data_IF_314620847870
#
_entry.id   IF_314620847870
#
_cell.length_a   1.000
_cell.length_b   1.000
_cell.length_c   1.000
_cell.angle_alpha   90.00
_cell.angle_beta   90.00
_cell.angle_gamma   90.00
#
_symmetry.space_group_name_H-M   'P 1'
#
loop_
_entity.id
_entity.type
_entity.pdbx_description
1 polymer ?
#
# COMPACT_ATOMS: atom_id res chain seq x y z
N UNK A 1 -0.44 10.65 -13.86
CA UNK A 1 -0.42 11.30 -12.31
C UNK A 1 0.08 12.92 -13.20
N UNK A 2 -0.33 13.86 -12.69
CA UNK A 2 0.71 15.46 -13.27
C UNK A 2 2.09 14.95 -11.89
N UNK A 3 2.65 15.74 -13.07
CA UNK A 3 4.27 16.08 -12.36
C UNK A 3 4.56 16.58 -11.86
N UNK A 4 3.65 17.49 -10.96
CA UNK A 4 3.54 18.41 -9.87
C UNK A 4 2.69 17.78 -8.71
N UNK A 5 2.92 16.36 -8.78
CA UNK A 5 2.61 15.35 -8.09
C UNK A 5 3.76 14.15 -7.23
N UNK A 6 5.09 15.11 -7.68
CA UNK A 6 6.35 13.79 -7.79
C UNK A 6 7.10 15.00 -6.81
N UNK A 7 7.27 13.79 -5.94
CA UNK A 7 8.34 15.44 -4.65
C UNK A 7 8.14 14.82 -3.76
N UNK A 8 7.96 16.35 -2.73
CA UNK A 8 7.30 16.28 -1.13
C UNK A 8 5.65 15.40 -1.39
N UNK A 9 5.05 15.35 -2.05
CA UNK A 9 4.16 14.63 -2.19
C UNK A 9 3.73 13.40 -1.96
N UNK A 10 5.29 12.59 -2.00
CA UNK A 10 5.20 10.99 -1.96
C UNK A 10 5.32 10.80 -0.41
N UNK A 11 5.17 9.74 -0.42
CA UNK A 11 4.57 9.11 1.31
C UNK A 11 6.76 8.93 1.71
N UNK A 12 7.53 8.22 1.27
CA UNK A 12 8.42 8.83 1.70
C UNK A 12 9.15 10.43 1.49
N UNK A 13 8.40 10.72 1.29
CA UNK A 13 9.24 12.61 1.81
C UNK A 13 8.50 12.79 2.73
N UNK A 14 7.29 12.95 2.71
CA UNK A 14 6.53 13.02 4.16
C UNK A 14 7.02 12.02 5.55
N UNK A 15 7.19 10.47 5.47
CA UNK A 15 7.55 9.88 6.25
C UNK A 15 8.73 10.31 6.71
N UNK A 16 9.74 11.20 6.07
CA UNK A 16 11.28 11.16 6.41
C UNK A 16 10.99 12.75 7.05
N UNK A 17 10.24 13.51 6.73
CA UNK A 17 9.76 14.61 7.19
C UNK A 17 9.29 14.78 8.86
N UNK A 18 8.72 13.64 9.22
CA UNK A 18 7.72 12.72 10.19
C UNK A 18 8.82 12.44 10.98
N UNK A 19 9.60 11.48 10.21
CA UNK A 19 10.92 10.86 11.12
C UNK A 19 12.20 11.76 11.98
N UNK A 20 12.05 13.14 11.28
CA UNK A 20 12.79 14.24 11.32
C UNK A 20 12.53 14.59 12.76
N UNK A 21 10.98 15.19 12.35
CA UNK A 21 10.44 15.83 13.34
C UNK A 21 10.04 15.40 14.62
N UNK A 22 9.86 13.80 15.02
CA UNK A 22 9.68 13.35 16.11
C UNK A 22 11.13 13.11 16.87
N UNK A 23 11.95 12.50 16.02
CA UNK A 23 13.78 12.66 16.54
C UNK A 23 13.96 13.77 16.94
N UNK A 24 13.33 15.01 16.84
CA UNK A 24 13.86 16.43 16.85
C UNK A 24 14.01 16.82 18.42
N UNK A 25 14.80 17.98 18.97
CA UNK A 25 14.58 17.70 20.46
C UNK A 25 13.73 19.22 20.65
N UNK A 26 13.02 19.13 21.57
CA UNK A 26 12.22 20.39 21.74
C UNK A 26 10.61 20.37 21.78
N UNK A 27 10.25 18.63 21.77
CA UNK A 27 9.03 18.27 21.72
C UNK A 27 8.64 18.36 23.30
N UNK A 28 7.27 18.46 24.46
CA UNK A 28 7.46 18.66 25.55
C UNK A 28 7.71 17.59 26.68
N UNK A 29 8.03 18.20 27.67
CA UNK A 29 9.10 17.35 28.87
C UNK A 29 7.80 17.29 29.91
N UNK A 30 6.51 17.48 29.67
CA UNK A 30 5.36 17.06 30.54
C UNK A 30 5.16 15.82 30.38
N UNK A 31 5.04 14.48 31.00
CA UNK A 31 4.56 13.20 31.12
C UNK A 31 2.77 13.65 30.05
N UNK A 32 2.16 13.18 29.18
CA UNK A 32 2.52 11.69 29.07
C UNK A 32 4.38 11.74 27.78
N UNK A 33 4.76 12.78 27.46
CA UNK A 33 5.52 13.02 26.13
C UNK A 33 7.03 12.41 26.52
N UNK A 34 7.69 12.60 27.79
CA UNK A 34 8.05 11.96 28.44
C UNK A 34 8.97 10.73 28.15
N UNK A 35 7.46 9.56 27.97
CA UNK A 35 7.34 8.40 27.83
C UNK A 35 7.54 8.21 26.43
N UNK A 36 6.11 8.74 26.05
CA UNK A 36 5.66 8.46 24.27
C UNK A 36 6.80 8.83 23.13
N UNK A 37 7.42 9.80 23.58
CA UNK A 37 8.10 10.54 22.24
C UNK A 37 9.63 9.92 22.19
N UNK A 38 10.38 8.75 23.01
CA UNK A 38 11.39 7.99 23.00
C UNK A 38 10.98 6.97 22.26
N UNK A 39 9.56 6.49 22.78
CA UNK A 39 9.18 5.06 22.02
C UNK A 39 8.54 5.73 20.75
N UNK A 40 8.33 6.33 20.16
CA UNK A 40 7.63 6.52 18.69
C UNK A 40 9.07 7.44 17.69
N UNK A 41 9.99 7.77 18.18
CA UNK A 41 10.96 8.20 17.99
C UNK A 41 11.89 6.67 17.56
N UNK A 42 11.96 5.95 18.38
CA UNK A 42 12.64 4.19 18.21
C UNK A 42 11.38 3.26 16.91
N UNK A 43 10.27 4.13 16.73
CA UNK A 43 9.70 3.35 15.76
C UNK A 43 10.03 3.94 14.14
N UNK A 44 10.10 5.30 14.25
CA UNK A 44 10.58 5.59 13.13
C UNK A 44 11.98 5.79 12.83
N UNK A 45 12.34 4.68 12.19
CA UNK A 45 13.49 4.27 11.53
C UNK A 45 14.14 4.92 10.30
N UNK A 46 14.59 4.37 9.46
CA UNK A 46 14.67 4.55 7.84
C UNK A 46 13.68 4.15 7.18
N UNK A 47 12.63 3.29 8.17
CA UNK A 47 11.73 2.50 7.59
C UNK A 47 10.85 2.53 8.95
N UNK A 48 9.32 2.23 9.27
CA UNK A 48 8.85 1.69 10.22
C UNK A 48 9.13 0.83 10.81
N UNK A 49 9.59 0.41 11.84
CA UNK A 49 10.17 -0.70 12.86
C UNK A 49 9.46 -1.46 13.69
N UNK A 50 9.23 -2.46 12.79
CA UNK A 50 8.00 -3.75 13.50
C UNK A 50 7.93 -3.95 14.68
N UNK A 51 8.97 -4.42 15.12
CA UNK A 51 9.89 -4.35 16.22
C UNK A 51 9.03 -2.94 17.56
N UNK A 52 8.91 -2.24 17.08
CA UNK A 52 8.24 -0.97 18.26
C UNK A 52 7.19 -0.86 17.60
N UNK A 53 6.30 -1.60 16.48
CA UNK A 53 5.21 -1.19 16.12
C UNK A 53 4.05 -1.03 17.37
N UNK A 54 4.15 -1.47 18.80
CA UNK A 54 3.25 -1.48 19.88
C UNK A 54 2.96 -0.13 20.45
N UNK A 55 4.47 0.88 19.94
CA UNK A 55 4.33 2.44 20.15
C UNK A 55 3.42 3.19 19.69
N UNK A 56 2.45 2.87 18.79
CA UNK A 56 1.17 3.21 18.00
C UNK A 56 0.24 3.21 18.65
N UNK A 57 -0.01 2.17 19.54
CA UNK A 57 -0.97 1.56 20.08
C UNK A 57 -1.07 2.14 21.54
N UNK A 58 -0.35 2.24 22.24
CA UNK A 58 0.43 3.01 23.18
C UNK A 58 -0.37 4.56 23.04
N UNK A 59 -0.06 5.07 22.30
CA UNK A 59 -0.18 6.67 21.98
C UNK A 59 -1.81 6.54 21.44
N UNK A 60 -2.59 5.83 20.91
CA UNK A 60 -3.66 6.00 20.92
C UNK A 60 -4.46 5.73 22.03
N UNK A 61 -3.76 4.80 22.95
CA UNK A 61 -4.54 4.44 24.27
C UNK A 61 -4.47 5.52 25.39
N UNK A 62 -3.61 6.30 25.22
CA UNK A 62 -3.01 7.29 26.37
C UNK A 62 -3.20 8.50 25.37
N UNK A 63 -3.86 9.03 24.59
CA UNK A 63 -4.26 9.70 23.99
C UNK A 63 -6.33 9.47 24.42
N UNK A 64 -6.54 8.43 24.41
CA UNK A 64 -8.07 8.38 24.59
C UNK A 64 -8.29 8.11 26.37
N UNK A 65 -7.08 8.20 27.20
CA UNK A 65 -7.39 8.34 28.62
C UNK A 65 -7.40 9.86 28.48
N UNK A 66 -6.00 10.87 27.91
CA UNK A 66 -6.13 11.88 28.45
C UNK A 66 -7.06 12.58 27.58
N UNK A 67 -8.02 12.44 26.57
CA UNK A 67 -8.92 13.12 26.14
C UNK A 67 -10.36 12.30 26.22
N UNK A 68 -11.31 11.89 26.88
CA UNK A 68 -12.19 11.25 27.49
C UNK A 68 -13.41 11.43 26.56
N UNK A 69 -12.99 12.46 25.58
CA UNK A 69 -14.49 13.26 24.92
C UNK A 69 -13.72 12.58 23.49
N UNK A 70 -14.67 12.03 22.74
CA UNK A 70 -14.48 11.35 21.63
C UNK A 70 -14.38 12.96 20.57
N UNK A 71 -13.61 12.71 19.71
CA UNK A 71 -13.11 13.96 18.63
C UNK A 71 -12.16 14.96 19.46
N UNK A 72 -11.50 14.63 20.62
CA UNK A 72 -11.02 15.52 21.23
C UNK A 72 -9.73 15.38 21.17
N UNK A 73 -8.47 14.36 20.43
CA UNK A 73 -7.41 14.04 20.29
C UNK A 73 -6.30 15.15 19.70
N UNK A 74 -7.04 15.89 18.93
CA UNK A 74 -6.12 16.82 18.54
C UNK A 74 -5.56 18.00 19.63
N UNK A 75 -5.83 18.08 20.98
CA UNK A 75 -6.00 18.70 21.58
C UNK A 75 -4.29 18.26 22.77
N UNK A 76 -4.59 16.62 22.83
CA UNK A 76 -3.07 16.12 22.80
C UNK A 76 -2.52 16.34 22.11
N UNK A 77 -2.17 16.07 20.94
CA UNK A 77 -1.59 15.92 20.01
C UNK A 77 -1.16 16.95 20.04
N UNK A 78 -0.98 18.46 20.16
CA UNK A 78 -0.88 19.69 19.67
C UNK A 78 0.08 19.93 20.92
N UNK A 79 -0.22 19.39 22.24
CA UNK A 79 0.20 19.88 23.59
C UNK A 79 1.75 19.08 23.19
N UNK A 80 2.21 18.32 22.61
CA UNK A 80 3.66 17.67 22.58
C UNK A 80 4.23 19.18 21.66
N UNK A 81 3.44 20.32 21.20
CA UNK A 81 4.67 21.06 20.98
C UNK A 81 4.39 22.24 21.82
N UNK A 82 4.27 22.60 22.90
CA UNK A 82 4.21 23.23 23.95
C UNK A 82 3.73 24.60 23.20
N UNK A 83 2.58 24.58 22.56
CA UNK A 83 2.70 25.63 21.56
C UNK A 83 1.45 27.09 22.90
N UNK A 84 1.88 28.02 22.75
CA UNK A 84 1.30 29.40 23.71
C UNK A 84 -0.03 29.28 23.04
N UNK A 85 -1.37 29.90 24.12
CA UNK A 85 -2.62 29.60 23.73
C UNK A 85 -2.88 31.17 22.28
N UNK A 86 -3.33 30.45 20.88
CA UNK A 86 -3.62 31.52 20.27
C UNK A 86 -2.31 31.66 19.14
N UNK A 87 -1.58 31.31 19.32
CA UNK A 87 0.29 31.27 18.77
C UNK A 87 0.04 30.74 17.51
N UNK A 88 0.51 31.45 16.66
CA UNK A 88 0.85 30.98 15.18
C UNK A 88 1.91 29.59 15.42
N UNK A 89 1.66 28.75 14.68
CA UNK A 89 2.52 27.39 15.04
C UNK A 89 3.72 27.86 13.71
N UNK A 90 4.90 27.25 14.35
CA UNK A 90 6.51 27.16 13.96
C UNK A 90 6.48 26.37 12.82
N UNK A 91 7.00 26.19 12.16
CA UNK A 91 7.87 25.28 10.88
C UNK A 91 8.28 23.69 11.55
N UNK A 92 8.46 23.87 12.73
CA UNK A 92 9.17 23.00 13.70
C UNK A 92 8.25 22.09 14.53
N UNK A 93 7.16 23.11 15.32
CA UNK A 93 5.65 22.84 15.52
C UNK A 93 4.74 22.21 14.59
N UNK A 94 4.53 23.09 13.37
CA UNK A 94 3.87 22.26 12.14
C UNK A 94 4.52 20.93 12.49
N UNK A 95 5.07 20.43 11.71
CA UNK A 95 6.03 19.20 11.41
C UNK A 95 6.00 18.02 12.51
N UNK A 96 6.04 18.38 14.11
CA UNK A 96 6.28 17.68 15.03
C UNK A 96 4.69 16.98 15.40
N UNK A 97 3.54 18.27 15.03
CA UNK A 97 1.99 17.59 15.22
C UNK A 97 1.89 17.06 14.10
N UNK A 98 2.05 17.06 12.88
CA UNK A 98 1.70 16.60 11.81
C UNK A 98 2.39 15.07 11.62
N UNK A 99 3.34 15.48 12.18
CA UNK A 99 4.22 13.84 12.04
C UNK A 99 3.49 12.55 13.40
N UNK A 100 2.70 13.63 14.33
CA UNK A 100 1.96 12.97 15.27
C UNK A 100 0.78 12.41 15.23
N UNK A 101 0.18 12.95 14.37
CA UNK A 101 -1.23 12.91 13.77
C UNK A 101 -1.29 11.82 12.29
N UNK A 102 0.26 11.88 11.83
CA UNK A 102 0.54 10.79 10.67
C UNK A 102 0.45 9.60 11.17
N UNK A 103 1.23 9.40 12.39
CA UNK A 103 1.74 8.06 13.32
C UNK A 103 0.17 7.80 13.96
N UNK A 104 -0.72 8.64 14.64
CA UNK A 104 -1.98 8.38 14.84
C UNK A 104 -2.59 7.58 13.94
N UNK A 105 -2.65 7.75 12.85
CA UNK A 105 -3.68 7.28 11.57
C UNK A 105 -2.25 6.38 11.33
N UNK A 106 -1.57 5.75 12.07
CA UNK A 106 -0.79 4.59 11.50
C UNK A 106 -1.05 3.26 11.51
N UNK A 107 -1.16 1.84 11.02
CA UNK A 107 -1.65 1.22 11.82
C UNK A 107 -0.81 -0.29 11.37
N UNK A 108 -0.10 -1.27 12.05
CA UNK A 108 0.42 -2.15 11.69
C UNK A 108 -0.46 -3.33 12.64
N UNK A 109 -0.07 -4.47 11.17
CA UNK A 109 -1.15 -5.64 11.01
C UNK A 109 0.00 -6.61 11.05
N UNK A 110 0.22 -7.62 12.21
CA UNK A 110 1.06 -9.03 12.07
C UNK A 110 0.21 -9.80 11.41
N UNK A 111 0.63 -10.77 10.34
CA UNK A 111 -0.16 -11.98 10.31
C UNK A 111 0.26 -13.44 10.37
N UNK A 112 -0.30 -14.51 9.95
CA UNK A 112 0.00 -15.81 10.20
C UNK A 112 1.63 -16.09 9.40
N UNK A 113 2.80 -16.54 9.99
CA UNK A 113 4.29 -16.63 9.47
C UNK A 113 4.49 -15.54 9.60
N UNK A 114 4.56 -14.34 10.31
CA UNK A 114 5.24 -12.88 11.09
C UNK A 114 5.45 -12.32 9.77
N UNK A 115 4.87 -12.58 8.32
CA UNK A 115 4.52 -11.50 7.72
C UNK A 115 3.59 -10.08 8.14
N UNK A 116 4.08 -9.14 7.97
CA UNK A 116 3.25 -7.64 8.43
C UNK A 116 3.07 -6.87 7.32
N UNK A 117 2.25 -5.82 7.45
CA UNK A 117 1.67 -4.34 6.83
C UNK A 117 1.72 -3.59 7.40
N UNK A 118 1.92 -2.01 7.23
CA UNK A 118 1.28 -1.06 7.87
C UNK A 118 0.62 -0.34 6.54
N UNK A 119 -0.76 0.05 7.36
CA UNK A 119 -1.84 1.01 6.67
C UNK A 119 -1.38 1.95 7.07
N UNK A 120 -1.58 3.41 6.43
CA UNK A 120 -1.69 4.72 6.66
C UNK A 120 -2.86 5.14 6.33
N UNK A 121 -3.91 5.60 6.97
CA UNK A 121 -5.13 5.76 7.26
C UNK A 121 -5.56 7.24 7.58
N UNK A 122 -5.02 8.27 6.83
CA UNK A 122 -4.73 9.76 7.15
C UNK A 122 -6.41 10.05 7.52
N UNK A 123 -7.18 10.64 8.28
CA UNK A 123 -8.19 11.24 7.94
C UNK A 123 -9.44 11.69 6.56
N UNK A 124 -10.61 11.32 6.51
CA UNK A 124 -11.00 11.54 4.45
C UNK A 124 -11.25 12.72 4.54
N UNK A 125 -11.55 13.55 5.58
CA UNK A 125 -11.53 15.22 5.66
C UNK A 125 -10.26 15.61 5.11
N UNK A 126 -8.95 15.04 5.47
CA UNK A 126 -7.84 15.38 4.70
C UNK A 126 -7.61 15.70 3.42
N UNK A 127 -7.52 16.72 2.55
CA UNK A 127 -6.95 16.90 0.96
C UNK A 127 -5.41 17.13 0.71
N UNK A 128 -4.76 17.10 1.85
CA UNK A 128 -3.23 17.36 2.15
C UNK A 128 -2.81 16.47 2.84
N UNK A 129 -1.44 15.96 2.72
CA UNK A 129 -1.15 15.31 3.84
C UNK A 129 -0.76 16.40 5.05
N UNK A 130 -0.83 15.78 6.71
CA UNK A 130 -1.23 16.64 7.87
C UNK A 130 -0.25 17.69 7.74
N UNK A 131 1.12 17.98 7.25
CA UNK A 131 2.08 19.20 7.13
C UNK A 131 1.29 19.56 6.68
N UNK A 132 1.13 19.76 5.19
CA UNK A 132 0.32 21.12 4.37
C UNK A 132 -1.07 21.35 5.14
N UNK A 133 -1.60 20.51 5.30
CA UNK A 133 -3.06 20.61 6.28
C UNK A 133 -2.50 21.89 7.33
N UNK A 134 -2.12 21.15 8.30
CA UNK A 134 -1.36 22.85 9.40
C UNK A 134 -0.45 23.59 9.20
N UNK A 135 0.14 23.95 7.73
CA UNK A 135 1.04 24.93 7.71
C UNK A 135 0.00 26.29 8.26
N UNK A 136 0.76 27.05 8.41
CA UNK A 136 0.59 28.71 8.96
C UNK A 136 -0.41 28.63 9.61
N UNK A 137 -1.21 27.74 10.00
CA UNK A 137 -2.65 27.60 11.20
C UNK A 137 -1.82 28.48 12.85
N UNK A 138 -2.83 28.56 12.93
CA UNK A 138 -3.10 28.86 14.80
C UNK A 138 -3.16 27.72 15.19
N UNK A 139 -2.45 27.87 16.90
CA UNK A 139 -3.03 26.48 17.78
C UNK A 139 -4.30 26.35 17.26
N UNK A 140 -5.39 27.28 18.14
CA UNK A 140 -6.42 26.98 18.11
C UNK A 140 -6.99 26.40 16.75
N UNK A 141 -6.61 27.05 15.85
CA UNK A 141 -7.34 26.18 14.29
C UNK A 141 -6.75 24.68 14.01
N UNK A 142 -5.10 24.49 14.45
CA UNK A 142 -4.73 23.16 14.03
C UNK A 142 -5.46 22.56 15.06
N UNK A 143 -5.77 22.84 16.28
CA UNK A 143 -6.15 21.93 17.75
C UNK A 143 -8.17 21.36 16.63
N UNK A 144 -8.78 22.34 16.23
CA UNK A 144 -9.60 22.57 15.41
C UNK A 144 -9.79 21.63 14.42
N UNK A 145 -8.79 21.62 13.32
CA UNK A 145 -8.73 20.66 12.39
C UNK A 145 -8.23 19.00 12.65
N UNK A 146 -7.65 18.88 13.48
CA UNK A 146 -6.99 17.70 14.14
C UNK A 146 -8.67 17.31 14.92
N UNK A 147 -9.17 18.10 15.75
CA UNK A 147 -10.56 17.39 16.33
C UNK A 147 -11.57 16.76 15.14
N UNK A 148 -11.78 17.73 14.01
CA UNK A 148 -12.70 17.17 13.12
C UNK A 148 -12.56 15.89 12.22
N UNK A 149 -10.58 15.62 12.47
CA UNK A 149 -10.43 14.60 11.45
C UNK A 149 -10.60 13.42 12.21
N UNK A 150 -11.52 13.03 12.60
CA UNK A 150 -12.14 11.58 13.58
C UNK A 150 -12.66 10.56 12.55
N UNK A 151 -12.33 10.53 11.51
CA UNK A 151 -12.91 9.41 10.37
C UNK A 151 -11.72 9.02 9.37
N UNK A 152 -11.05 7.98 10.22
CA UNK A 152 -9.89 7.41 9.23
C UNK A 152 -10.35 7.49 7.55
N UNK A 153 -9.65 7.62 6.71
CA UNK A 153 -9.79 7.38 5.40
C UNK A 153 -10.07 6.05 4.87
N UNK A 154 -9.67 5.02 5.31
CA UNK A 154 -9.90 3.26 5.55
C UNK A 154 -10.49 2.71 6.73
N UNK A 155 -11.74 1.93 6.80
CA UNK A 155 -12.43 1.58 7.95
C UNK A 155 -11.81 0.82 8.63
N UNK A 156 -11.84 0.23 9.43
CA UNK A 156 -11.28 -0.94 10.65
C UNK A 156 -11.69 -2.06 9.68
N UNK A 157 -12.74 -2.47 9.23
CA UNK A 157 -12.68 -3.87 8.47
C UNK A 157 -11.83 -3.16 6.61
N UNK A 158 -11.99 -2.16 6.17
CA UNK A 158 -10.53 -1.95 5.17
C UNK A 158 -9.31 -1.98 5.26
N UNK A 159 -8.95 -2.22 6.30
CA UNK A 159 -7.56 -1.88 6.80
C UNK A 159 -7.04 -3.41 7.06
N UNK A 160 -8.15 -4.13 7.86
CA UNK A 160 -8.37 -6.02 8.04
C UNK A 160 -7.79 -6.45 6.32
N UNK A 161 -8.73 -6.03 6.03
CA UNK A 161 -8.74 -6.58 4.32
C UNK A 161 -8.28 -6.56 3.44
N UNK A 162 -7.46 -5.17 3.57
CA UNK A 162 -5.70 -4.88 3.13
C UNK A 162 -4.64 -6.00 3.93
N UNK A 163 -5.06 -6.09 5.25
CA UNK A 163 -4.19 -7.31 5.48
C UNK A 163 -4.11 -8.58 5.32
N UNK A 164 -5.20 -9.08 5.27
CA UNK A 164 -5.38 -10.78 4.45
C UNK A 164 -5.28 -10.22 3.30
N UNK A 165 -5.34 -9.21 1.97
CA UNK A 165 -4.95 -9.30 0.86
C UNK A 165 -3.32 -9.10 0.75
N UNK A 166 -2.51 -8.56 1.47
CA UNK A 166 -1.21 -8.88 1.67
C UNK A 166 -0.49 -9.73 1.79
N UNK A 167 -1.60 -10.45 2.80
CA UNK A 167 -0.96 -12.28 3.38
C UNK A 167 -1.23 -13.29 1.83
N UNK A 168 -2.59 -12.78 1.71
CA UNK A 168 -2.95 -14.01 0.62
C UNK A 168 -2.09 -13.57 -0.78
N UNK A 169 -1.48 -12.64 -0.98
CA UNK A 169 -1.35 -12.33 -2.11
C UNK A 169 0.40 -13.01 -1.56
N UNK A 170 1.10 -12.72 -0.54
CA UNK A 170 2.57 -13.49 0.01
C UNK A 170 2.20 -15.29 -0.31
N UNK A 171 1.44 -15.34 0.03
CA UNK A 171 1.25 -16.69 0.10
C UNK A 171 0.75 -17.51 -1.12
N UNK A 172 0.30 -17.28 -2.01
CA UNK A 172 0.26 -17.02 -3.51
C UNK A 172 1.97 -17.28 -4.18
N UNK A 173 2.45 -16.14 -4.03
CA UNK A 173 3.49 -16.04 -4.43
C UNK A 173 4.28 -17.29 -4.27
N UNK A 174 4.64 -17.66 -2.46
CA UNK A 174 5.41 -18.57 -2.38
C UNK A 174 4.93 -20.09 -3.32
N UNK A 175 3.79 -20.64 -2.95
CA UNK A 175 2.70 -21.16 -3.32
C UNK A 175 3.19 -21.66 -5.56
N UNK A 176 3.49 -20.26 -6.07
CA UNK A 176 3.55 -20.07 -7.62
C UNK A 176 5.34 -20.50 -7.92
N UNK A 177 5.90 -20.19 -6.70
CA UNK A 177 7.34 -20.03 -6.33
C UNK A 177 7.69 -22.09 -6.73
N UNK A 178 6.87 -22.66 -5.66
CA UNK A 178 6.93 -24.38 -5.54
C UNK A 178 6.16 -24.92 -7.40
N UNK A 179 5.64 -24.72 -7.59
CA UNK A 179 4.81 -24.75 -9.10
C UNK A 179 6.01 -24.80 -9.86
N UNK A 180 6.48 -23.42 -9.92
CA UNK A 180 7.53 -23.16 -10.92
C UNK A 180 8.72 -24.26 -10.82
N UNK A 181 8.86 -24.76 -9.38
CA UNK A 181 10.25 -25.72 -9.18
C UNK A 181 9.57 -27.44 -9.79
N UNK A 182 8.49 -27.76 -9.91
CA UNK A 182 8.25 -29.32 -10.85
C UNK A 182 7.92 -29.08 -12.19
N UNK A 183 8.94 -28.00 -13.12
CA UNK A 183 9.09 -27.34 -13.85
C UNK A 183 9.66 -28.65 -15.02
N UNK A 184 8.79 -29.71 -16.47
CA UNK A 184 9.10 -30.75 -16.85
C UNK A 184 8.34 -30.68 -17.37
N UNK A 185 8.21 -31.59 -18.96
CA UNK A 185 7.78 -32.00 -19.98
C UNK A 185 6.27 -32.55 -19.51
N UNK A 186 5.26 -32.22 -19.67
CA UNK A 186 3.19 -32.37 -19.40
C UNK A 186 3.43 -32.03 -18.33
N UNK A 187 4.02 -31.12 -17.43
CA UNK A 187 3.92 -30.20 -16.04
C UNK A 187 2.78 -29.41 -16.22
N UNK A 188 1.76 -29.43 -14.93
CA UNK A 188 0.84 -28.64 -15.03
C UNK A 188 1.54 -26.75 -15.32
N UNK A 189 2.88 -26.73 -14.79
CA UNK A 189 3.38 -25.78 -14.74
C UNK A 189 3.87 -24.76 -15.80
N UNK A 190 4.20 -26.19 -16.92
CA UNK A 190 4.82 -25.56 -18.71
C UNK A 190 3.32 -25.22 -19.20
N UNK A 191 2.02 -26.23 -18.94
CA UNK A 191 1.14 -25.54 -19.89
C UNK A 191 0.54 -24.15 -18.88
N UNK A 192 0.71 -24.13 -17.91
CA UNK A 192 0.25 -22.89 -17.49
C UNK A 192 1.17 -21.54 -17.89
N UNK A 193 2.56 -21.57 -18.22
CA UNK A 193 3.08 -20.51 -18.71
C UNK A 193 2.58 -20.62 -20.03
N UNK A 194 2.64 -21.80 -21.19
CA UNK A 194 2.14 -21.78 -22.24
C UNK A 194 0.63 -20.89 -22.19
N UNK A 195 -0.09 -21.50 -21.10
CA UNK A 195 -1.52 -20.18 -21.74
C UNK A 195 -1.24 -19.09 -21.17
N UNK A 196 -0.55 -18.05 -20.03
CA UNK A 196 -0.33 -16.98 -19.97
C UNK A 196 1.19 -16.11 -20.13
N UNK A 197 1.69 -16.90 -20.90
CA UNK A 197 3.03 -16.22 -21.37
C UNK A 197 3.27 -16.89 -22.84
N UNK A 198 2.51 -17.93 -23.23
CA UNK A 198 3.33 -18.22 -24.94
C UNK A 198 1.97 -18.53 -25.73
N UNK A 199 2.64 -18.51 -26.93
CA UNK A 199 1.41 -19.22 -28.13
C UNK A 199 1.87 -20.73 -28.46
N UNK A 200 1.00 -21.54 -29.07
CA UNK A 200 0.99 -22.50 -29.98
C UNK A 200 2.81 -22.93 -30.54
N UNK A 201 3.47 -21.59 -31.06
CA UNK A 201 4.91 -22.31 -31.72
C UNK A 201 5.90 -21.61 -30.68
N UNK A 202 5.45 -21.35 -28.81
CA UNK A 202 6.53 -20.96 -28.13
C UNK A 202 7.37 -22.25 -27.66
N UNK A 203 8.03 -22.92 -27.65
CA UNK A 203 9.20 -23.52 -27.40
C UNK A 203 9.20 -24.11 -25.82
N UNK A 204 9.65 -25.37 -25.31
CA UNK A 204 9.91 -25.52 -23.86
C UNK A 204 11.53 -24.74 -23.78
N UNK A 205 12.14 -24.51 -24.17
CA UNK A 205 13.12 -23.58 -23.51
C UNK A 205 13.14 -22.17 -23.71
N UNK A 206 12.00 -21.52 -24.21
CA UNK A 206 11.50 -20.20 -24.06
C UNK A 206 10.65 -20.37 -23.04
N UNK A 207 9.98 -21.19 -22.53
CA UNK A 207 8.77 -21.34 -21.43
C UNK A 207 9.88 -21.41 -20.32
N UNK A 208 10.94 -22.11 -20.38
CA UNK A 208 11.71 -22.42 -19.21
C UNK A 208 12.67 -21.24 -18.69
N UNK A 209 12.99 -20.42 -19.65
CA UNK A 209 13.20 -18.81 -20.02
C UNK A 209 12.53 -17.84 -18.99
N UNK A 210 11.52 -18.12 -20.07
CA UNK A 210 10.37 -17.30 -18.66
C UNK A 210 9.92 -18.19 -17.71
N UNK A 211 9.87 -19.35 -17.17
CA UNK A 211 10.27 -19.47 -15.36
C UNK A 211 11.01 -19.01 -14.63
N UNK A 212 12.18 -18.97 -15.72
CA UNK A 212 13.64 -18.61 -14.90
C UNK A 212 12.91 -16.75 -14.03
N UNK A 213 12.82 -16.49 -15.54
CA UNK A 213 12.43 -14.55 -15.12
C UNK A 213 11.37 -14.60 -14.24
N UNK A 214 10.64 -15.37 -14.06
CA UNK A 214 9.35 -15.34 -12.99
C UNK A 214 10.06 -15.74 -11.71
N UNK A 215 10.28 -16.89 -11.80
CA UNK A 215 10.91 -17.07 -10.45
C UNK A 215 12.02 -16.01 -9.51
N UNK A 216 12.86 -15.24 -10.32
CA UNK A 216 13.77 -14.44 -9.77
C UNK A 216 12.69 -13.28 -9.56
N UNK A 217 11.99 -12.94 -10.04
CA UNK A 217 10.74 -11.96 -9.72
C UNK A 217 9.94 -12.12 -8.08
N UNK A 218 8.99 -12.88 -8.68
CA UNK A 218 8.52 -13.59 -7.52
C UNK A 218 9.28 -14.12 -6.01
N UNK A 219 10.30 -14.74 -6.10
CA UNK A 219 11.25 -13.88 -4.84
C UNK A 219 11.62 -12.81 -4.09
N UNK A 220 11.80 -11.48 -5.02
CA UNK A 220 11.76 -10.60 -4.60
C UNK A 220 10.35 -9.75 -3.87
N UNK A 221 9.04 -10.19 -5.11
CA UNK A 221 7.65 -10.05 -4.24
C UNK A 221 7.10 -10.41 -3.10
N UNK A 222 7.78 -11.48 -2.79
CA UNK A 222 8.13 -12.55 -1.66
C UNK A 222 8.41 -11.74 -0.46
N UNK A 223 9.48 -11.30 -0.80
CA UNK A 223 10.75 -10.88 -0.04
C UNK A 223 9.79 -9.39 1.05
N UNK A 224 9.77 -8.84 -0.02
CA UNK A 224 8.26 -7.42 -0.06
C UNK A 224 7.56 -7.73 1.03
N UNK A 225 6.38 -8.65 0.45
CA UNK A 225 5.34 -9.25 1.07
C UNK A 225 5.67 -9.63 2.64
N UNK A 226 6.81 -10.19 2.78
CA UNK A 226 6.86 -10.50 4.10
C UNK A 226 7.85 -9.98 4.89
N UNK A 227 8.54 -9.02 4.23
CA UNK A 227 9.70 -8.12 5.40
C UNK A 227 9.40 -7.37 5.97
N UNK A 228 8.02 -7.16 6.15
CA UNK A 228 7.57 -5.69 7.26
C UNK A 228 7.60 -4.66 6.96
N UNK A 229 7.90 -4.70 5.47
CA UNK A 229 8.54 -2.94 5.07
C UNK A 229 7.45 -2.23 4.10
N UNK A 230 6.44 -3.46 3.85
CA UNK A 230 5.10 -2.80 2.91
C UNK A 230 4.34 -2.09 3.25
N UNK A 231 4.06 -1.11 3.10
CA UNK A 231 3.14 0.25 2.98
C UNK A 231 1.85 0.37 2.29
N UNK A 232 1.01 0.33 2.72
CA UNK A 232 -0.77 0.48 1.98
C UNK A 232 -1.20 2.06 2.44
N UNK A 233 -1.65 3.17 1.65
CA UNK A 233 -1.90 4.00 1.78
C UNK A 233 -3.06 4.86 0.77
N UNK A 234 -3.60 5.72 0.45
CA UNK A 234 -4.01 6.36 -0.44
C UNK A 234 -3.42 7.53 -0.99
N UNK A 235 -2.98 7.83 -1.90
CA UNK A 235 -2.99 9.22 -2.33
C UNK A 235 -3.21 10.80 -2.25
N UNK A 236 -2.98 11.02 -0.80
CA UNK A 236 -4.05 11.98 -0.12
C UNK A 236 -4.01 13.28 -1.07
N UNK A 237 -2.82 14.08 -1.75
CA UNK A 237 -3.19 15.13 -2.64
C UNK A 237 -3.66 14.78 -3.86
N UNK A 238 -4.49 13.87 -4.29
CA UNK A 238 -5.82 13.61 -5.62
C UNK A 238 -6.65 14.25 -4.84
N UNK A 239 -7.25 13.81 -3.42
CA UNK A 239 -8.51 13.84 -2.82
C UNK A 239 -9.06 14.80 -3.60
N UNK A 240 -8.30 16.06 -3.63
CA UNK A 240 -9.70 17.03 -3.97
C UNK A 240 -9.51 17.43 -5.38
N UNK A 241 -8.01 16.90 -5.92
CA UNK A 241 -7.63 17.62 -7.19
C UNK A 241 -8.93 17.49 -8.03
N UNK A 242 -8.87 18.75 -8.91
CA UNK A 242 -9.30 18.74 -10.00
C UNK A 242 -9.03 18.42 -11.52
N UNK A 243 -7.69 17.86 -11.43
CA UNK A 243 -6.88 17.34 -12.96
C UNK A 243 -7.35 16.38 -13.28
N UNK A 244 -8.05 16.39 -14.65
CA UNK A 244 -8.34 14.72 -14.80
C UNK A 244 -7.69 13.64 -14.76
N UNK A 245 -6.42 13.73 -15.06
CA UNK A 245 -5.26 12.43 -14.90
C UNK A 245 -5.78 12.23 -13.19
N UNK A 246 -5.86 12.97 -12.27
CA UNK A 246 -5.58 12.77 -10.78
C UNK A 246 -7.59 12.27 -10.59
N UNK A 247 -8.27 12.69 -11.46
CA UNK A 247 -9.74 12.24 -11.21
C UNK A 247 -9.39 10.63 -11.78
N UNK A 248 -8.86 10.53 -12.46
CA UNK A 248 -8.65 9.21 -13.13
C UNK A 248 -8.35 8.01 -11.70
N UNK A 249 -6.68 9.16 -11.59
CA UNK A 249 -6.29 8.22 -10.90
C UNK A 249 -7.14 7.78 -9.11
N UNK A 250 -7.62 8.43 -8.79
CA UNK A 250 -8.86 8.09 -7.64
C UNK A 250 -9.35 6.93 -8.34
N UNK A 251 -10.34 7.06 -9.04
CA UNK A 251 -10.65 5.65 -9.77
C UNK A 251 -10.05 4.71 -9.78
N UNK A 252 -9.23 4.18 -10.16
CA UNK A 252 -7.85 3.24 -10.52
C UNK A 252 -7.99 1.93 -9.08
N UNK A 253 -7.74 1.11 -9.13
CA UNK A 253 -7.23 0.01 -7.86
C UNK A 253 -6.68 0.64 -7.24
N UNK A 254 -4.98 0.70 -7.42
CA UNK A 254 -3.84 0.90 -7.28
C UNK A 254 -3.23 1.21 -8.29
N UNK A 255 -1.82 2.01 -7.72
CA UNK A 255 -0.40 2.48 -8.31
C UNK A 255 0.85 2.67 -7.00
N UNK A 256 1.57 1.82 -8.07
CA UNK A 256 3.29 2.47 -7.26
C UNK A 256 3.39 3.56 -7.90
N UNK A 257 4.54 4.06 -7.27
CA UNK A 257 5.73 5.28 -7.66
C UNK A 257 7.20 4.74 -8.38
N UNK A 258 7.64 4.49 -8.89
CA UNK A 258 8.92 4.55 -9.72
C UNK A 258 9.69 5.21 -8.62
N UNK A 259 10.01 6.37 -8.36
CA UNK A 259 10.80 7.27 -7.46
C UNK A 259 10.20 6.86 -5.76
N UNK A 260 9.37 6.32 -4.94
CA UNK A 260 9.18 5.72 -4.30
C UNK A 260 10.26 4.84 -3.36
N UNK A 261 10.76 5.38 -2.20
CA UNK A 261 12.12 4.43 -1.67
C UNK A 261 11.46 3.50 -0.84
N UNK A 262 10.07 3.70 -0.18
CA UNK A 262 9.47 3.02 0.59
C UNK A 262 8.54 2.37 -0.43
N UNK A 263 8.60 0.94 0.20
CA UNK A 263 7.57 0.02 0.08
C UNK A 263 6.16 0.34 -0.43
N UNK A 264 5.51 1.52 -0.98
CA UNK A 264 4.39 2.08 -1.03
C UNK A 264 3.54 1.20 -2.08
N UNK A 265 2.76 1.16 -1.88
CA UNK A 265 0.92 0.92 -2.64
C UNK A 265 0.26 1.88 -2.73
N UNK A 266 -0.27 2.77 -3.29
CA UNK A 266 -1.04 3.55 -3.53
C UNK A 266 -2.85 2.81 -3.79
N UNK A 267 -3.38 2.54 -2.60
CA UNK A 267 -4.96 2.66 -3.03
C UNK A 267 -5.77 3.34 -3.37
N UNK A 268 -7.07 3.59 -4.35
CA UNK A 268 -7.98 4.19 -4.38
C UNK A 268 -9.19 3.89 -4.46
N UNK A 269 -10.25 4.12 -5.03
CA UNK A 269 -11.52 3.78 -4.49
C UNK A 269 -11.95 2.44 -5.38
N UNK A 270 -11.24 2.05 -6.80
CA UNK A 270 -11.42 0.88 -7.01
C UNK A 270 -10.68 -0.53 -6.41
N UNK A 271 -10.08 0.04 -5.23
CA UNK A 271 -9.55 -0.92 -4.66
C UNK A 271 -10.68 -2.10 -4.09
N UNK A 272 -11.49 -1.67 -3.24
CA UNK A 272 -12.55 -2.10 -2.74
C UNK A 272 -13.64 -2.45 -3.65
N UNK A 273 -13.62 -2.05 -4.81
CA UNK A 273 -14.89 -2.14 -5.61
C UNK A 273 -15.21 -3.73 -5.93
N UNK A 274 -16.33 -4.14 -5.85
CA UNK A 274 -16.55 -5.31 -6.46
C UNK A 274 -17.44 -5.12 -8.04
N UNK A 275 -16.38 -4.96 -8.95
CA UNK A 275 -16.48 -4.71 -10.33
C UNK A 275 -17.13 -6.15 -10.96
N UNK A 276 -18.54 -6.00 -11.33
CA UNK A 276 -19.11 -6.98 -12.26
C UNK A 276 -17.81 -7.60 -13.57
N UNK A 277 -16.98 -6.74 -14.18
CA UNK A 277 -16.43 -7.18 -14.85
C UNK A 277 -14.57 -7.49 -14.48
N UNK A 278 -14.55 -7.62 -13.28
CA UNK A 278 -13.37 -7.97 -12.81
C UNK A 278 -13.13 -9.98 -12.93
N UNK A 279 -11.84 -10.14 -12.80
CA UNK A 279 -11.76 -11.13 -13.13
C UNK A 279 -12.11 -12.31 -11.83
N UNK A 280 -11.79 -11.62 -10.63
CA UNK A 280 -12.23 -12.07 -9.09
C UNK A 280 -13.49 -11.22 -9.13
N UNK A 281 -15.16 -11.72 -9.20
CA UNK A 281 -16.27 -10.56 -9.22
C UNK A 281 -16.17 -10.99 -7.67
N UNK A 282 -16.91 -9.67 -7.18
CA UNK A 282 -17.24 -9.79 -5.91
C UNK A 282 -16.64 -10.66 -4.71
N UNK A 283 -15.08 -10.85 -4.86
CA UNK A 283 -14.22 -11.56 -4.15
C UNK A 283 -13.34 -10.80 -3.88
N UNK A 284 -12.96 -11.51 -2.21
CA UNK A 284 -11.34 -11.02 -1.63
C UNK A 284 -10.07 -11.51 -2.25
N UNK A 285 -10.30 -12.64 -2.99
CA UNK A 285 -9.38 -13.31 -4.12
C UNK A 285 -8.53 -11.88 -5.36
N UNK A 286 -9.77 -10.66 -5.37
CA UNK A 286 -9.30 -9.60 -5.97
C UNK A 286 -8.19 -8.37 -5.21
N UNK A 287 -8.69 -8.73 -4.29
CA UNK A 287 -7.88 -7.51 -3.60
C UNK A 287 -5.81 -8.60 -3.92
N UNK A 288 -5.85 -9.59 -3.27
CA UNK A 288 -4.64 -10.32 -3.13
C UNK A 288 -4.10 -10.11 -5.07
N UNK A 289 -5.03 -10.18 -6.07
CA UNK A 289 -4.36 -10.04 -7.16
C UNK A 289 -3.62 -9.14 -7.07
N UNK A 290 -4.22 -7.66 -7.09
CA UNK A 290 -3.83 -6.27 -6.81
C UNK A 290 -2.85 -6.29 -6.11
N UNK A 291 -2.34 -6.63 -5.00
CA UNK A 291 -0.93 -6.71 -4.15
C UNK A 291 -0.18 -7.22 -4.99
N UNK A 292 -0.10 -8.26 -5.75
CA UNK A 292 0.85 -8.99 -6.54
C UNK A 292 1.43 -8.45 -7.67
N UNK A 293 0.24 -7.66 -8.60
CA UNK A 293 -0.22 -6.81 -9.42
C UNK A 293 1.01 -5.80 -9.45
N UNK A 294 0.69 -4.81 -8.27
CA UNK A 294 1.22 -3.50 -7.90
C UNK A 294 2.84 -3.93 -7.58
N UNK A 295 2.87 -4.95 -6.70
CA UNK A 295 4.32 -5.59 -6.23
C UNK A 295 5.42 -5.78 -7.35
N UNK A 296 4.84 -6.10 -8.36
CA UNK A 296 5.45 -6.81 -9.76
C UNK A 296 6.20 -5.30 -10.56
N UNK A 297 5.14 -4.73 -10.67
CA UNK A 297 5.31 -2.92 -11.02
C UNK A 297 6.57 -2.12 -10.18
N UNK A 298 6.62 -2.49 -8.96
CA UNK A 298 8.05 -2.28 -7.99
C UNK A 298 9.31 -2.51 -8.07
N UNK A 299 9.09 -4.07 -7.81
CA UNK A 299 10.33 -5.21 -8.13
C UNK A 299 11.04 -5.43 -9.09
N UNK A 300 9.68 -5.88 -9.79
CA UNK A 300 9.73 -6.38 -11.41
C UNK A 300 9.95 -5.46 -12.42
N UNK A 301 9.58 -4.34 -12.23
CA UNK A 301 9.38 -3.13 -13.36
C UNK A 301 8.28 -3.45 -14.52
N UNK A 302 7.31 -4.37 -14.44
CA UNK A 302 6.41 -4.83 -15.26
C UNK A 302 5.54 -3.50 -15.69
N UNK A 303 4.92 -3.45 -16.65
CA UNK A 303 3.85 -2.68 -17.38
C UNK A 303 2.09 -2.82 -17.05
N UNK A 304 1.77 -2.28 -17.33
CA UNK A 304 0.04 -2.19 -17.77
C UNK A 304 -0.08 -2.45 -19.25
N UNK A 305 0.49 -3.45 -19.65
CA UNK A 305 0.29 -3.52 -21.56
C UNK A 305 -1.50 -3.97 -21.62
N UNK A 306 -2.04 -4.62 -20.51
CA UNK A 306 -3.72 -5.07 -20.89
C UNK A 306 -3.69 -5.63 -19.58
N UNK A 307 -5.42 -5.75 -19.12
CA UNK A 307 -6.00 -5.99 -17.98
C UNK A 307 -6.63 -7.27 -18.08
N UNK A 308 -6.75 -8.02 -17.48
CA UNK A 308 -7.04 -9.42 -17.27
C UNK A 308 -8.45 -9.15 -17.13
N UNK A 309 -9.32 -8.61 -17.36
CA UNK A 309 -11.00 -9.04 -17.49
C UNK A 309 -10.80 -8.51 -19.35
N UNK A 310 -10.17 -8.01 -20.13
CA UNK A 310 -10.15 -8.33 -21.58
C UNK A 310 -9.42 -8.90 -21.96
N UNK A 311 -9.01 -10.32 -21.39
CA UNK A 311 -8.04 -11.23 -22.29
C UNK A 311 -6.90 -11.04 -22.14
N UNK A 312 -5.78 -12.15 -21.14
CA UNK A 312 -4.58 -11.61 -20.85
C UNK A 312 -3.84 -12.74 -22.15
N UNK A 313 -4.43 -13.74 -21.93
CA UNK A 313 -3.59 -15.12 -22.75
C UNK A 313 -3.27 -14.71 -24.15
N UNK A 314 -1.98 -14.69 -24.36
CA UNK A 314 -0.72 -14.45 -25.86
C UNK A 314 -1.99 -15.67 -26.87
N UNK A 315 -2.52 -16.37 -26.53
CA UNK A 315 -2.81 -17.14 -27.58
C UNK A 315 -4.68 -16.41 -28.30
N UNK A 316 -4.65 -15.63 -27.42
CA UNK A 316 -5.60 -15.06 -27.88
C UNK A 316 -5.92 -13.67 -28.87
N UNK A 317 -4.77 -13.59 -29.39
CA UNK A 317 -3.90 -12.09 -30.64
C UNK A 317 -3.67 -11.24 -29.60
N UNK A 318 -4.48 -10.88 -28.34
CA UNK A 318 -4.90 -9.92 -28.13
C UNK A 318 -3.36 -9.14 -27.09
N UNK A 319 -2.68 -10.19 -26.64
CA UNK A 319 -1.30 -9.23 -26.53
C UNK A 319 0.10 -10.29 -26.94
N UNK A 320 1.50 -9.69 -26.82
CA UNK A 320 1.96 -10.77 -27.63
C UNK A 320 2.67 -11.64 -26.43
N UNK A 321 3.87 -12.49 -26.70
CA UNK A 321 4.29 -13.80 -25.55
C UNK A 321 5.45 -12.91 -24.88
N UNK A 322 6.47 -11.35 -25.74
CA UNK A 322 6.89 -10.36 -24.65
C UNK A 322 6.06 -9.33 -23.73
N UNK A 323 5.21 -8.76 -24.67
CA UNK A 323 4.53 -7.60 -23.71
C UNK A 323 3.54 -8.52 -22.69
N UNK A 324 3.42 -10.19 -22.61
CA UNK A 324 2.81 -10.61 -21.51
C UNK A 324 3.91 -10.91 -20.43
N UNK A 325 5.07 -10.91 -20.33
CA UNK A 325 6.12 -11.47 -19.90
C UNK A 325 6.55 -9.87 -19.08
N UNK A 326 6.25 -8.96 -19.68
CA UNK A 326 6.13 -7.36 -18.63
C UNK A 326 4.96 -6.90 -17.87
N UNK A 327 3.82 -7.88 -18.40
CA UNK A 327 2.96 -7.49 -18.14
C UNK A 327 2.39 -7.77 -16.37
N UNK A 328 1.86 -6.55 -15.46
CA UNK A 328 2.09 -6.75 -13.91
C UNK A 328 0.65 -7.70 -14.11
N UNK A 329 -0.34 -7.98 -14.75
CA UNK A 329 -1.65 -8.74 -14.78
C UNK A 329 -1.36 -10.15 -15.12
N UNK A 330 -0.41 -10.49 -16.04
CA UNK A 330 -0.54 -11.54 -16.23
C UNK A 330 0.66 -12.76 -15.17
N UNK A 331 2.01 -11.46 -14.90
CA UNK A 331 2.48 -12.12 -13.46
C UNK A 331 1.25 -12.42 -12.09
N UNK A 332 0.12 -11.71 -11.90
CA UNK A 332 -0.95 -11.71 -10.82
C UNK A 332 -1.69 -12.73 -11.13
N UNK A 333 -2.30 -12.71 -12.39
CA UNK A 333 -3.11 -14.00 -12.52
C UNK A 333 -2.27 -15.10 -12.50
N UNK A 334 -0.75 -15.28 -13.38
CA UNK A 334 -0.32 -16.76 -13.05
C UNK A 334 0.00 -17.16 -11.57
N UNK A 335 0.72 -16.39 -11.04
CA UNK A 335 0.20 -16.57 -9.23
C UNK A 335 -0.90 -17.06 -8.87
N UNK A 336 -2.36 -16.35 -8.97
CA UNK A 336 -3.50 -17.24 -8.38
C UNK A 336 -3.90 -18.08 -9.04
N UNK A 337 -3.14 -18.62 -10.52
CA UNK A 337 -3.70 -19.98 -10.76
C UNK A 337 -2.73 -20.85 -10.40
N UNK A 338 -1.41 -20.29 -10.12
CA UNK A 338 -0.32 -21.67 -9.93
C UNK A 338 -0.63 -22.02 -8.05
N UNK A 339 -0.87 -21.14 -7.71
CA UNK A 339 -1.80 -21.30 -6.09
C UNK A 339 -3.05 -22.00 -5.86
N UNK A 340 -3.87 -21.93 -7.15
CA UNK A 340 -4.90 -23.00 -7.04
C UNK A 340 -5.80 -22.52 -6.52
N UNK A 341 -5.97 -21.03 -6.51
CA UNK A 341 -7.33 -19.94 -6.58
C UNK A 341 -8.19 -19.20 -7.01
N UNK A 342 -8.12 -19.96 -8.72
CA UNK A 342 -8.49 -19.45 -9.66
C UNK A 342 -9.62 -20.45 -9.69
N UNK A 343 -11.11 -20.42 -10.02
CA UNK A 343 -11.82 -21.58 -10.73
C UNK A 343 -11.56 -21.23 -11.90
N UNK A 344 -12.61 -22.24 -12.60
CA UNK A 344 -12.83 -22.64 -14.73
C UNK A 344 -13.59 -21.41 -14.90
N UNK A 345 -13.80 -20.74 -14.32
CA UNK A 345 -14.62 -18.99 -14.78
C UNK A 345 -14.26 -17.96 -14.46
N UNK A 346 -12.73 -18.30 -14.05
CA UNK A 346 -11.71 -17.41 -13.39
C UNK A 346 -10.53 -17.14 -14.54
N UNK A 347 -10.20 -18.40 -15.10
CA UNK A 347 -9.68 -18.76 -15.88
C UNK A 347 -9.85 -18.33 -17.42
N UNK A 348 -11.20 -18.59 -17.55
CA UNK A 348 -12.03 -18.56 -18.91
C UNK A 348 -11.87 -16.77 -19.34
N UNK A 349 -12.68 -16.35 -17.71
CA UNK A 349 -12.21 -14.51 -17.67
C UNK A 349 -11.02 -13.69 -18.20
N UNK A 350 -10.22 -14.33 -17.39
CA UNK A 350 -8.77 -13.60 -17.79
C UNK A 350 -8.32 -14.38 -18.89
N UNK A 351 -8.24 -15.37 -19.48
CA UNK A 351 -7.68 -15.74 -20.92
C UNK A 351 -8.25 -15.07 -21.81
N UNK A 352 -9.33 -15.25 -21.93
CA UNK A 352 -10.47 -14.90 -23.38
C UNK A 352 -10.79 -13.25 -23.09
N UNK A 353 -11.18 -12.53 -21.86
CA UNK A 353 -12.14 -11.72 -22.00
C UNK A 353 -13.48 -11.68 -21.75
N UNK A 354 -13.92 -13.45 -21.62
CA UNK A 354 -15.40 -13.55 -21.98
C UNK A 354 -16.25 -13.15 -20.66
#
# INVERSE_FOLDING_TARGET
MASELLGSNLFTSVYKATSDSIKTKGHSKAEPWTVLMPRLATLCGDQLETAHASALDEFRRVAAEKTPIAGSHGKFIASAADIADGASLTPAQTGLIAGLELLFHTWHFTTKGESSVWVVSVPISYIAWPHKTLAGMTQANAIGALNAASIDKFSVRNRQDIAQAAQTGLAWTLKALVFLDDLKDGSPALAALQLWFGTATTTTAELASFAATLKAGLRKIAAKLNGGTCIVTDFVPIRASGDAKDIAARGSNAFVVASEKQDVIYIEAGFFTHSAGSVFQNDARHWARIMVHEMSHRECATLDKRYGWAGISPSSGKITPADAMVNADNWAIFVAYAAGAMTATDVARASSGA
#
